data_IF_167913217183
#
_entry.id   IF_167913217183
#
_cell.length_a   1.000
_cell.length_b   1.000
_cell.length_c   1.000
_cell.angle_alpha   90.00
_cell.angle_beta   90.00
_cell.angle_gamma   90.00
#
_symmetry.space_group_name_H-M   'P 1'
#
loop_
_entity.id
_entity.type
_entity.pdbx_description
1 polymer ?
2 polymer ?
3 non-polymer ?
4 non-polymer ?
5 water ?
#
# COMPACT_ATOMS: atom_id res chain seq x y z
N UNK A 5 -11.59 26.07 -10.14
CA UNK A 5 -11.55 24.63 -10.02
C UNK A 5 -10.15 24.16 -9.62
N UNK A 6 -9.94 23.95 -8.32
CA UNK A 6 -8.60 23.54 -7.86
C UNK A 6 -8.09 22.25 -8.50
N UNK A 7 -8.97 21.29 -8.79
CA UNK A 7 -8.55 20.02 -9.36
C UNK A 7 -8.67 19.98 -10.88
N UNK A 8 -8.74 21.14 -11.52
CA UNK A 8 -8.62 21.18 -12.97
C UNK A 8 -7.34 20.45 -13.40
N UNK A 9 -7.47 19.55 -14.37
CA UNK A 9 -6.36 18.76 -14.86
C UNK A 9 -6.12 17.46 -14.12
N UNK A 10 -6.75 17.26 -12.97
CA UNK A 10 -6.65 16.00 -12.24
C UNK A 10 -7.64 14.99 -12.81
N UNK A 11 -7.21 13.73 -12.88
CA UNK A 11 -8.04 12.63 -13.36
C UNK A 11 -7.96 11.53 -12.32
N UNK A 12 -9.08 11.22 -11.69
CA UNK A 12 -9.10 10.40 -10.49
C UNK A 12 -9.77 9.06 -10.78
N UNK A 13 -9.17 7.99 -10.27
CA UNK A 13 -9.69 6.64 -10.37
C UNK A 13 -9.59 6.01 -8.98
N UNK A 14 -10.50 5.08 -8.67
CA UNK A 14 -10.53 4.45 -7.36
C UNK A 14 -10.27 2.95 -7.50
N UNK A 15 -9.73 2.36 -6.44
CA UNK A 15 -9.63 0.91 -6.33
C UNK A 15 -9.79 0.51 -4.87
N UNK A 16 -10.59 -0.53 -4.64
CA UNK A 16 -10.88 -1.04 -3.30
C UNK A 16 -11.43 0.07 -2.38
N UNK A 17 -12.31 0.90 -2.94
CA UNK A 17 -13.12 1.85 -2.20
C UNK A 17 -14.55 1.37 -2.23
N UNK A 18 -15.20 1.32 -1.07
CA UNK A 18 -16.58 0.88 -1.00
C UNK A 18 -17.50 1.83 -1.77
N UNK A 19 -18.57 1.25 -2.33
CA UNK A 19 -19.45 1.98 -3.27
C UNK A 19 -19.93 3.31 -2.70
N UNK A 20 -20.33 3.34 -1.43
CA UNK A 20 -20.80 4.58 -0.83
C UNK A 20 -19.72 5.65 -0.87
N UNK A 21 -18.51 5.31 -0.41
CA UNK A 21 -17.43 6.28 -0.43
C UNK A 21 -16.99 6.63 -1.85
N UNK A 22 -17.05 5.67 -2.75
CA UNK A 22 -16.72 5.94 -4.15
C UNK A 22 -17.63 7.02 -4.72
N UNK A 23 -18.93 6.93 -4.43
CA UNK A 23 -19.87 7.96 -4.87
C UNK A 23 -19.51 9.32 -4.28
N UNK A 24 -19.22 9.35 -2.98
CA UNK A 24 -18.82 10.59 -2.33
C UNK A 24 -17.57 11.17 -2.98
N UNK A 25 -16.56 10.32 -3.19
CA UNK A 25 -15.29 10.80 -3.73
C UNK A 25 -15.46 11.30 -5.16
N UNK A 26 -16.18 10.55 -5.98
CA UNK A 26 -16.41 10.95 -7.37
C UNK A 26 -17.08 12.31 -7.44
N UNK A 27 -18.15 12.50 -6.66
CA UNK A 27 -18.91 13.76 -6.71
C UNK A 27 -18.07 14.93 -6.21
N UNK A 28 -17.39 14.75 -5.07
CA UNK A 28 -16.59 15.84 -4.52
C UNK A 28 -15.43 16.18 -5.44
N UNK A 29 -14.77 15.15 -6.01
CA UNK A 29 -13.67 15.41 -6.93
C UNK A 29 -14.15 16.18 -8.15
N UNK A 30 -15.28 15.77 -8.73
CA UNK A 30 -15.84 16.43 -9.90
C UNK A 30 -16.25 17.86 -9.57
N UNK A 31 -16.85 18.06 -8.39
CA UNK A 31 -17.20 19.42 -7.99
C UNK A 31 -15.97 20.28 -7.75
N UNK A 32 -14.84 19.67 -7.38
CA UNK A 32 -13.58 20.39 -7.27
C UNK A 32 -12.90 20.64 -8.61
N UNK A 33 -13.44 20.08 -9.70
CA UNK A 33 -12.91 20.34 -11.03
C UNK A 33 -12.21 19.16 -11.69
N UNK A 34 -12.11 18.02 -11.01
CA UNK A 34 -11.43 16.86 -11.57
C UNK A 34 -12.35 16.10 -12.52
N UNK A 35 -11.72 15.26 -13.35
CA UNK A 35 -12.39 14.20 -14.07
C UNK A 35 -12.34 12.92 -13.24
N UNK A 36 -13.35 12.08 -13.41
CA UNK A 36 -13.45 10.83 -12.68
C UNK A 36 -13.52 9.67 -13.67
N UNK A 37 -12.80 8.59 -13.37
CA UNK A 37 -12.74 7.43 -14.26
C UNK A 37 -13.14 6.18 -13.50
N UNK A 38 -14.10 5.44 -14.06
CA UNK A 38 -14.41 4.11 -13.52
C UNK A 38 -13.31 3.12 -13.89
N UNK A 39 -12.97 3.04 -15.18
CA UNK A 39 -11.86 2.20 -15.62
C UNK A 39 -10.55 2.97 -15.50
N UNK A 40 -9.47 2.20 -15.30
CA UNK A 40 -8.14 2.76 -15.26
C UNK A 40 -7.70 3.20 -16.65
N UNK A 41 -7.93 4.46 -17.01
CA UNK A 41 -7.60 4.91 -18.35
C UNK A 41 -6.22 5.55 -18.39
N UNK A 42 -5.73 5.77 -19.61
CA UNK A 42 -4.40 6.35 -19.79
C UNK A 42 -4.26 7.71 -19.12
N UNK A 43 -5.33 8.52 -19.09
CA UNK A 43 -5.21 9.87 -18.58
C UNK A 43 -5.33 9.97 -17.06
N UNK A 44 -5.50 8.85 -16.35
CA UNK A 44 -5.58 8.91 -14.90
C UNK A 44 -4.31 9.52 -14.33
N UNK A 45 -4.45 10.41 -13.35
CA UNK A 45 -3.31 11.00 -12.65
C UNK A 45 -3.21 10.58 -11.20
N UNK A 46 -4.33 10.23 -10.56
CA UNK A 46 -4.32 9.87 -9.15
C UNK A 46 -5.18 8.63 -8.96
N UNK A 47 -4.62 7.64 -8.27
CA UNK A 47 -5.35 6.42 -7.94
C UNK A 47 -5.61 6.44 -6.45
N UNK A 48 -6.87 6.54 -6.08
CA UNK A 48 -7.30 6.51 -4.68
C UNK A 48 -7.52 5.06 -4.31
N UNK A 49 -6.75 4.54 -3.36
CA UNK A 49 -6.68 3.10 -3.15
C UNK A 49 -6.98 2.75 -1.71
N UNK A 50 -7.78 1.70 -1.52
CA UNK A 50 -8.08 1.21 -0.19
C UNK A 50 -7.30 -0.04 0.16
N UNK A 51 -6.58 -0.59 -0.82
CA UNK A 51 -5.83 -1.84 -0.69
C UNK A 51 -4.76 -1.86 -1.76
N UNK A 52 -3.68 -2.61 -1.53
CA UNK A 52 -2.71 -2.84 -2.58
C UNK A 52 -3.04 -4.07 -3.43
N UNK A 53 -3.92 -4.93 -2.95
CA UNK A 53 -4.14 -6.24 -3.59
C UNK A 53 -5.32 -6.17 -4.56
N UNK A 54 -5.15 -5.38 -5.62
CA UNK A 54 -6.13 -5.24 -6.68
C UNK A 54 -5.44 -5.11 -8.03
N UNK A 55 -6.13 -5.47 -9.12
CA UNK A 55 -5.52 -5.27 -10.45
C UNK A 55 -5.16 -3.83 -10.75
N UNK A 56 -5.98 -2.86 -10.33
CA UNK A 56 -5.67 -1.46 -10.62
C UNK A 56 -4.41 -1.00 -9.89
N UNK A 57 -4.30 -1.32 -8.61
CA UNK A 57 -3.09 -0.96 -7.89
C UNK A 57 -1.87 -1.63 -8.50
N UNK A 58 -1.98 -2.93 -8.82
CA UNK A 58 -0.85 -3.64 -9.41
C UNK A 58 -0.45 -3.02 -10.73
N UNK A 59 -1.42 -2.56 -11.50
CA UNK A 59 -1.10 -1.93 -12.78
C UNK A 59 -0.37 -0.61 -12.57
N UNK A 60 -0.82 0.20 -11.62
CA UNK A 60 -0.14 1.47 -11.33
C UNK A 60 1.31 1.24 -10.92
N UNK A 61 1.53 0.33 -9.96
CA UNK A 61 2.88 0.09 -9.45
C UNK A 61 3.81 -0.42 -10.54
N UNK A 62 3.30 -1.29 -11.41
CA UNK A 62 4.11 -1.98 -12.41
C UNK A 62 4.31 -1.14 -13.67
N UNK A 63 3.30 -0.39 -14.09
CA UNK A 63 3.33 0.23 -15.40
C UNK A 63 3.08 1.74 -15.42
N UNK A 64 2.65 2.34 -14.32
CA UNK A 64 2.35 3.78 -14.28
C UNK A 64 2.91 4.40 -13.00
N UNK A 65 4.24 4.42 -12.84
CA UNK A 65 4.80 5.01 -11.61
C UNK A 65 4.67 6.52 -11.55
N UNK A 66 4.23 7.15 -12.64
CA UNK A 66 3.90 8.57 -12.63
C UNK A 66 2.60 8.86 -11.88
N UNK A 67 1.76 7.86 -11.68
CA UNK A 67 0.45 8.08 -11.07
C UNK A 67 0.62 8.09 -9.55
N UNK A 68 -0.02 9.04 -8.90
CA UNK A 68 0.08 9.19 -7.45
C UNK A 68 -0.97 8.32 -6.77
N UNK A 69 -0.55 7.51 -5.82
CA UNK A 69 -1.48 6.64 -5.10
C UNK A 69 -1.91 7.35 -3.83
N UNK A 70 -3.22 7.58 -3.69
CA UNK A 70 -3.76 8.45 -2.64
C UNK A 70 -4.63 7.65 -1.66
N UNK A 71 -4.69 8.15 -0.43
CA UNK A 71 -5.62 7.55 0.52
C UNK A 71 -7.06 8.00 0.26
N UNK A 72 -8.00 7.24 0.81
CA UNK A 72 -9.42 7.59 0.65
C UNK A 72 -9.78 8.89 1.36
N UNK A 73 -8.93 9.41 2.24
CA UNK A 73 -9.26 10.62 2.99
C UNK A 73 -8.92 11.89 2.22
N UNK A 74 -8.16 11.79 1.12
CA UNK A 74 -7.66 12.98 0.46
C UNK A 74 -8.79 13.88 -0.02
N UNK A 75 -9.69 13.34 -0.83
CA UNK A 75 -10.74 14.16 -1.45
C UNK A 75 -11.71 14.68 -0.40
N UNK A 76 -12.22 13.87 0.53
CA UNK A 76 -13.08 14.46 1.57
C UNK A 76 -12.43 15.60 2.35
N UNK A 77 -11.16 15.46 2.74
CA UNK A 77 -10.50 16.51 3.51
C UNK A 77 -10.29 17.75 2.65
N UNK A 78 -9.81 17.57 1.41
CA UNK A 78 -9.62 18.71 0.52
C UNK A 78 -10.94 19.40 0.22
N UNK A 79 -11.99 18.62 -0.05
CA UNK A 79 -13.29 19.20 -0.35
C UNK A 79 -13.82 20.05 0.79
N UNK A 80 -13.80 19.50 2.01
CA UNK A 80 -14.29 20.24 3.17
C UNK A 80 -13.51 21.54 3.35
N UNK A 81 -12.18 21.47 3.28
CA UNK A 81 -11.37 22.67 3.39
C UNK A 81 -11.75 23.70 2.34
N UNK A 82 -12.05 23.24 1.13
CA UNK A 82 -12.39 24.14 0.04
C UNK A 82 -13.74 24.80 0.26
N UNK A 83 -14.76 24.01 0.61
CA UNK A 83 -16.08 24.61 0.78
C UNK A 83 -16.12 25.46 2.04
N UNK A 84 -15.27 25.16 3.03
CA UNK A 84 -15.18 25.99 4.22
C UNK A 84 -14.58 27.36 3.93
N UNK A 85 -14.13 27.59 2.70
CA UNK A 85 -13.55 28.85 2.31
C UNK A 85 -12.08 29.01 2.60
N UNK A 86 -11.41 28.00 3.16
CA UNK A 86 -9.98 28.15 3.43
C UNK A 86 -9.19 28.22 2.13
N UNK A 87 -8.10 28.99 2.16
CA UNK A 87 -7.23 29.10 0.99
C UNK A 87 -6.44 27.82 0.82
N UNK A 88 -6.61 27.16 -0.32
CA UNK A 88 -5.93 25.91 -0.58
C UNK A 88 -4.46 26.17 -0.90
N UNK A 89 -3.57 25.37 -0.31
CA UNK A 89 -2.18 25.36 -0.73
C UNK A 89 -2.09 24.83 -2.16
N UNK A 90 -1.07 25.30 -2.89
CA UNK A 90 -0.95 24.91 -4.30
C UNK A 90 -0.81 23.40 -4.47
N UNK A 91 -0.25 22.72 -3.46
CA UNK A 91 -0.17 21.28 -3.49
C UNK A 91 -1.48 20.57 -3.26
N UNK A 92 -2.50 21.29 -2.76
CA UNK A 92 -3.85 20.76 -2.62
C UNK A 92 -3.88 19.54 -1.70
N UNK A 93 -3.01 19.54 -0.71
CA UNK A 93 -2.95 18.52 0.34
C UNK A 93 -2.48 17.17 -0.17
N UNK A 94 -1.99 17.07 -1.42
CA UNK A 94 -1.62 15.77 -1.97
C UNK A 94 -0.47 15.17 -1.18
N UNK A 95 0.52 16.00 -0.79
CA UNK A 95 1.67 15.47 -0.07
C UNK A 95 1.31 14.98 1.32
N UNK A 96 0.17 15.39 1.85
CA UNK A 96 -0.27 14.94 3.17
C UNK A 96 -1.04 13.62 3.12
N UNK A 97 -1.61 13.27 1.96
CA UNK A 97 -2.52 12.14 1.86
C UNK A 97 -2.09 11.09 0.83
N UNK A 98 -0.80 11.02 0.51
CA UNK A 98 -0.33 9.83 -0.20
C UNK A 98 -0.71 8.60 0.61
N UNK A 99 -1.04 7.53 -0.07
CA UNK A 99 -1.23 6.26 0.63
C UNK A 99 0.11 5.81 1.22
N UNK A 100 0.17 5.45 2.50
CA UNK A 100 1.44 4.97 3.05
C UNK A 100 1.96 3.82 2.22
N UNK A 101 3.29 3.78 2.08
CA UNK A 101 3.91 2.85 1.15
C UNK A 101 3.51 1.41 1.43
N UNK A 102 3.55 1.00 2.69
CA UNK A 102 3.24 -0.38 3.08
C UNK A 102 1.87 -0.49 3.74
N UNK A 103 0.93 0.37 3.34
CA UNK A 103 -0.42 0.32 3.90
C UNK A 103 -1.01 -1.07 3.75
N UNK A 104 -1.57 -1.57 4.87
CA UNK A 104 -2.23 -2.87 5.02
C UNK A 104 -1.28 -4.05 4.89
N UNK A 105 0.01 -3.81 4.71
CA UNK A 105 0.98 -4.91 4.78
C UNK A 105 1.16 -5.35 6.22
N UNK A 106 1.21 -6.65 6.42
CA UNK A 106 1.51 -7.26 7.71
C UNK A 106 2.71 -8.16 7.47
N UNK A 107 3.87 -7.72 7.92
CA UNK A 107 5.15 -8.27 7.50
C UNK A 107 5.73 -9.09 8.63
N UNK A 108 6.06 -10.34 8.33
CA UNK A 108 6.70 -11.28 9.23
C UNK A 108 8.06 -11.64 8.64
N UNK A 109 8.99 -12.12 9.48
CA UNK A 109 10.34 -12.46 9.05
C UNK A 109 10.70 -13.88 9.50
N UNK A 110 11.67 -14.49 8.79
CA UNK A 110 12.23 -15.76 9.26
C UNK A 110 13.65 -15.93 8.74
N UNK A 111 14.47 -16.59 9.56
CA UNK A 111 15.84 -16.98 9.18
C UNK A 111 16.69 -15.77 8.80
N UNK A 112 16.49 -14.67 9.51
CA UNK A 112 17.32 -13.47 9.39
C UNK A 112 17.72 -13.07 10.80
N UNK A 113 19.00 -12.77 10.99
CA UNK A 113 19.53 -12.56 12.33
C UNK A 113 19.30 -11.15 12.84
N UNK A 114 19.88 -10.89 14.03
CA UNK A 114 19.95 -9.53 14.55
C UNK A 114 21.28 -8.89 14.14
N UNK A 115 21.33 -7.57 13.93
CA UNK A 115 20.26 -6.57 14.05
C UNK A 115 19.35 -6.44 12.84
N UNK A 116 19.55 -7.25 11.79
CA UNK A 116 18.73 -7.07 10.59
C UNK A 116 17.24 -7.14 10.91
N UNK A 117 16.84 -8.05 11.79
CA UNK A 117 15.44 -8.16 12.18
C UNK A 117 14.94 -6.87 12.80
N UNK A 118 15.73 -6.27 13.69
CA UNK A 118 15.32 -5.03 14.32
C UNK A 118 15.21 -3.90 13.31
N UNK A 119 16.16 -3.82 12.38
CA UNK A 119 16.11 -2.77 11.36
C UNK A 119 14.87 -2.95 10.46
N UNK A 120 14.57 -4.18 10.07
CA UNK A 120 13.41 -4.43 9.21
C UNK A 120 12.14 -3.94 9.88
N UNK A 121 11.93 -4.31 11.15
CA UNK A 121 10.76 -3.83 11.87
C UNK A 121 10.70 -2.31 11.86
N UNK A 122 11.84 -1.65 12.05
CA UNK A 122 11.91 -0.20 12.06
C UNK A 122 11.40 0.38 10.74
N UNK A 123 11.84 -0.19 9.61
CA UNK A 123 11.43 0.35 8.31
C UNK A 123 9.99 -0.01 7.98
N UNK A 124 9.53 -1.19 8.40
CA UNK A 124 8.12 -1.52 8.17
C UNK A 124 7.23 -0.50 8.88
N UNK A 125 7.58 -0.13 10.12
CA UNK A 125 6.78 0.82 10.88
C UNK A 125 6.85 2.22 10.28
N UNK A 126 8.06 2.66 9.91
CA UNK A 126 8.20 4.01 9.38
C UNK A 126 7.52 4.17 8.03
N UNK A 127 7.32 3.09 7.29
CA UNK A 127 6.72 3.21 5.97
C UNK A 127 5.29 2.68 5.93
N UNK A 128 4.65 2.59 7.11
CA UNK A 128 3.20 2.50 7.19
C UNK A 128 2.61 1.11 7.29
N UNK A 129 3.44 0.08 7.49
CA UNK A 129 2.96 -1.27 7.61
C UNK A 129 2.86 -1.71 9.06
N UNK A 130 2.50 -2.98 9.24
CA UNK A 130 2.44 -3.63 10.54
C UNK A 130 3.52 -4.71 10.61
N UNK A 131 4.30 -4.69 11.66
CA UNK A 131 5.30 -5.72 11.84
C UNK A 131 4.75 -6.82 12.74
N UNK A 132 4.99 -8.07 12.33
CA UNK A 132 4.43 -9.24 12.99
C UNK A 132 5.55 -10.18 13.43
N UNK A 133 5.90 -10.18 14.73
CA UNK A 133 6.93 -11.14 15.19
C UNK A 133 6.51 -12.58 15.03
N UNK A 134 5.23 -12.89 15.14
CA UNK A 134 4.70 -14.25 15.00
C UNK A 134 3.96 -14.37 13.69
N UNK A 135 4.13 -15.50 13.00
CA UNK A 135 3.34 -15.71 11.78
C UNK A 135 1.90 -16.02 12.15
N UNK A 136 0.97 -15.31 11.51
CA UNK A 136 -0.46 -15.58 11.64
C UNK A 136 -1.04 -15.70 10.23
N UNK A 137 -2.28 -16.18 10.17
CA UNK A 137 -2.95 -16.38 8.89
C UNK A 137 -3.23 -15.06 8.18
N UNK A 138 -3.15 -13.93 8.88
CA UNK A 138 -3.39 -12.61 8.29
C UNK A 138 -2.12 -11.89 7.86
N UNK A 139 -0.94 -12.49 8.04
CA UNK A 139 0.28 -11.89 7.50
C UNK A 139 0.19 -11.85 5.98
N UNK A 140 0.65 -10.74 5.38
CA UNK A 140 0.62 -10.58 3.92
C UNK A 140 1.95 -10.93 3.25
N UNK A 141 3.06 -10.74 3.95
CA UNK A 141 4.38 -10.97 3.40
C UNK A 141 5.25 -11.62 4.45
N UNK A 142 5.88 -12.74 4.10
CA UNK A 142 6.93 -13.33 4.92
C UNK A 142 8.26 -13.08 4.23
N UNK A 143 9.11 -12.27 4.85
CA UNK A 143 10.46 -12.07 4.37
C UNK A 143 11.32 -13.20 4.92
N UNK A 144 11.90 -14.01 4.04
CA UNK A 144 12.59 -15.22 4.43
C UNK A 144 14.05 -15.15 4.01
N UNK A 145 14.95 -15.49 4.94
CA UNK A 145 16.35 -15.63 4.58
C UNK A 145 16.63 -16.89 3.80
N UNK A 146 15.87 -17.96 4.05
CA UNK A 146 16.00 -19.23 3.35
C UNK A 146 14.61 -19.82 3.24
N UNK A 147 14.43 -20.68 2.25
CA UNK A 147 13.15 -21.35 2.04
C UNK A 147 13.07 -22.62 2.88
N UNK A 148 13.08 -22.43 4.19
CA UNK A 148 13.07 -23.55 5.12
C UNK A 148 12.59 -23.09 6.49
N UNK A 149 12.15 -24.04 7.30
CA UNK A 149 11.77 -23.74 8.67
C UNK A 149 10.26 -23.63 8.85
N UNK A 150 9.86 -23.47 10.11
CA UNK A 150 8.45 -23.59 10.49
C UNK A 150 7.62 -22.43 9.95
N UNK A 151 8.08 -21.19 10.12
CA UNK A 151 7.36 -20.05 9.55
C UNK A 151 7.18 -20.20 8.05
N UNK A 152 8.22 -20.68 7.36
CA UNK A 152 8.14 -20.82 5.92
C UNK A 152 7.12 -21.88 5.53
N UNK A 153 7.09 -23.01 6.23
CA UNK A 153 6.18 -24.08 5.84
C UNK A 153 4.74 -23.68 6.10
N UNK A 154 4.48 -22.96 7.19
CA UNK A 154 3.11 -22.49 7.43
C UNK A 154 2.74 -21.35 6.49
N UNK A 155 3.72 -20.59 6.00
CA UNK A 155 3.37 -19.58 4.99
C UNK A 155 2.87 -20.25 3.72
N UNK A 156 3.52 -21.33 3.29
CA UNK A 156 3.02 -22.10 2.15
C UNK A 156 1.64 -22.66 2.43
N UNK A 157 1.45 -23.27 3.60
CA UNK A 157 0.14 -23.82 3.93
C UNK A 157 -0.93 -22.74 3.98
N UNK A 158 -0.58 -21.54 4.42
CA UNK A 158 -1.55 -20.46 4.59
C UNK A 158 -1.63 -19.55 3.36
N UNK A 159 -0.94 -19.88 2.27
CA UNK A 159 -1.01 -19.12 1.01
C UNK A 159 -0.49 -17.70 1.18
N UNK A 160 0.54 -17.53 2.02
CA UNK A 160 1.12 -16.23 2.31
C UNK A 160 2.33 -16.00 1.40
N UNK A 161 2.45 -14.78 0.87
CA UNK A 161 3.58 -14.39 0.03
C UNK A 161 4.89 -14.62 0.77
N UNK A 162 5.82 -15.35 0.15
CA UNK A 162 7.18 -15.49 0.68
C UNK A 162 8.10 -14.74 -0.26
N UNK A 163 8.78 -13.72 0.26
CA UNK A 163 9.62 -12.84 -0.55
C UNK A 163 11.02 -12.69 0.08
N UNK A 164 11.99 -12.32 -0.73
CA UNK A 164 13.29 -11.96 -0.22
C UNK A 164 13.28 -10.49 0.16
N UNK A 165 14.20 -10.06 1.00
CA UNK A 165 14.12 -8.74 1.63
C UNK A 165 14.14 -7.58 0.62
N UNK A 166 14.63 -7.84 -0.60
CA UNK A 166 14.60 -6.81 -1.63
C UNK A 166 13.16 -6.34 -1.90
N UNK A 167 12.16 -7.20 -1.67
CA UNK A 167 10.78 -6.75 -1.80
C UNK A 167 10.54 -5.52 -0.92
N UNK A 168 11.05 -5.56 0.32
CA UNK A 168 10.89 -4.43 1.24
C UNK A 168 11.67 -3.22 0.76
N UNK A 169 12.96 -3.38 0.45
CA UNK A 169 13.75 -2.22 0.03
C UNK A 169 13.20 -1.57 -1.24
N UNK A 170 12.79 -2.38 -2.22
CA UNK A 170 12.32 -1.80 -3.48
C UNK A 170 10.92 -1.19 -3.32
N UNK A 171 10.06 -1.79 -2.51
CA UNK A 171 8.78 -1.16 -2.22
C UNK A 171 8.98 0.19 -1.55
N UNK A 172 9.90 0.26 -0.59
CA UNK A 172 10.16 1.54 0.08
C UNK A 172 10.68 2.56 -0.93
N UNK A 173 11.56 2.14 -1.83
CA UNK A 173 12.09 3.09 -2.81
C UNK A 173 10.99 3.60 -3.73
N UNK A 174 10.05 2.72 -4.07
CA UNK A 174 9.03 3.00 -5.06
C UNK A 174 7.82 3.71 -4.47
N UNK A 175 7.68 3.74 -3.14
CA UNK A 175 6.50 4.28 -2.49
C UNK A 175 5.23 3.51 -2.87
N UNK A 176 5.38 2.22 -3.16
CA UNK A 176 4.24 1.36 -3.47
C UNK A 176 4.63 -0.08 -3.16
N UNK A 177 3.62 -0.86 -2.77
CA UNK A 177 3.83 -2.30 -2.60
C UNK A 177 4.10 -2.92 -3.96
N UNK A 178 5.25 -3.55 -4.11
CA UNK A 178 5.53 -4.28 -5.34
C UNK A 178 5.03 -5.71 -5.21
N UNK A 179 4.76 -6.32 -6.37
CA UNK A 179 4.22 -7.68 -6.38
C UNK A 179 5.26 -8.72 -5.96
N UNK A 180 4.81 -9.82 -5.35
CA UNK A 180 5.75 -10.75 -4.70
C UNK A 180 6.54 -11.63 -5.66
N UNK A 181 5.95 -11.99 -6.82
CA UNK A 181 6.64 -12.91 -7.71
C UNK A 181 7.99 -12.36 -8.18
N UNK A 182 8.13 -11.03 -8.20
CA UNK A 182 9.40 -10.41 -8.57
C UNK A 182 10.49 -10.63 -7.53
N UNK A 183 10.14 -11.15 -6.35
CA UNK A 183 11.10 -11.29 -5.25
C UNK A 183 11.07 -12.69 -4.66
N UNK A 184 10.73 -13.67 -5.47
CA UNK A 184 10.68 -15.05 -5.01
C UNK A 184 12.10 -15.55 -4.75
N UNK A 185 12.24 -16.38 -3.72
CA UNK A 185 13.55 -16.96 -3.44
C UNK A 185 13.90 -18.00 -4.50
N UNK A 186 15.20 -18.18 -4.70
CA UNK A 186 15.69 -19.14 -5.69
C UNK A 186 15.39 -20.56 -5.25
N UNK B 1 -3.12 -26.26 12.39
CA UNK B 1 -3.32 -26.76 13.74
C UNK B 1 -2.57 -25.93 14.77
N UNK B 2 -2.26 -24.70 14.40
CA UNK B 2 -1.74 -23.71 15.34
C UNK B 2 -2.39 -22.39 14.99
N UNK B 3 -2.51 -21.51 15.99
CA UNK B 3 -3.00 -20.16 15.72
C UNK B 3 -1.87 -19.29 15.17
N UNK B 4 -0.64 -19.51 15.64
CA UNK B 4 0.50 -18.73 15.22
C UNK B 4 1.70 -19.63 15.06
N UNK B 5 2.71 -19.15 14.35
CA UNK B 5 4.06 -19.67 14.48
C UNK B 5 4.85 -18.63 15.25
N UNK B 6 5.26 -18.91 16.49
CA UNK B 6 5.91 -17.87 17.30
C UNK B 6 7.25 -17.46 16.75
N UNK B 7 7.58 -16.19 16.99
CA UNK B 7 8.88 -15.61 16.66
C UNK B 7 9.98 -16.58 17.08
N UNK B 8 10.94 -16.79 16.19
CA UNK B 8 12.09 -17.64 16.47
C UNK B 8 12.87 -17.12 17.68
N UNK B 9 13.00 -17.93 18.73
CA UNK B 9 13.71 -17.51 19.94
C UNK B 9 15.17 -17.15 19.68
X LIG C 1 -7.45 4.13 2.78
X LIG C 1 -7.19 4.83 3.78
X LIG C 1 -7.18 4.62 1.63
X LIG C 1 -8.11 2.79 2.93
X LIG D 1 -4.74 -7.97 2.20
X LIG D 1 -4.49 -6.92 1.27
X LIG D 1 -5.01 -7.38 3.59
X LIG D 1 -5.87 -6.25 3.48
#
# INVERSE_FOLDING_TARGET
MGSSKPLKGFVICCTSIDLKQRTEISTKATKLGAAYRSDFTKDVTHLIAGDFDTPKYKFAAKSRPDIKIMSSEWIPVLYESWVQGEDLDDGLLVDKHFLPTLFKCRVCLTNIGQPERSRIENYVLKHGGTFCPDLTRDVTHLIAGTSSGRKYEYALKWKINVVCVEWLWQSIQRNAVLEPQYFQLD
GVMTVPNTPQKPNLQ
ACT C O OXT CH3
EDO C1 O1 C2 O2
#
